data_IF_510668825327
#
_entry.id   IF_510668825327
#
_cell.length_a   1.000
_cell.length_b   1.000
_cell.length_c   1.000
_cell.angle_alpha   90.00
_cell.angle_beta   90.00
_cell.angle_gamma   90.00
#
_symmetry.space_group_name_H-M   'P 1'
#
loop_
_entity.id
_entity.type
_entity.pdbx_description
1 polymer ?
#
# COMPACT_ATOMS: atom_id res chain seq x y z
N UNK A 1 19.01 -34.92 -15.96
CA UNK A 1 19.59 -34.06 -16.88
C UNK A 1 20.48 -33.18 -16.63
N UNK A 2 21.80 -33.34 -16.22
CA UNK A 2 22.36 -32.07 -16.12
C UNK A 2 22.48 -30.89 -14.66
N UNK A 3 23.08 -31.57 -13.56
CA UNK A 3 23.46 -31.12 -11.87
C UNK A 3 23.97 -29.22 -12.84
N UNK A 4 23.85 -28.79 -12.17
CA UNK A 4 24.83 -27.38 -12.04
C UNK A 4 26.33 -27.57 -11.74
N UNK A 5 26.97 -28.16 -12.18
CA UNK A 5 28.48 -28.06 -12.40
C UNK A 5 29.09 -26.29 -12.01
N UNK A 6 28.96 -25.92 -11.06
CA UNK A 6 29.80 -24.96 -10.32
C UNK A 6 31.17 -25.26 -10.87
N UNK A 7 31.44 -24.63 -11.88
CA UNK A 7 33.14 -24.41 -12.31
C UNK A 7 33.35 -23.68 -11.00
N UNK A 8 34.45 -24.23 -10.17
CA UNK A 8 35.07 -24.06 -9.27
C UNK A 8 36.54 -23.51 -10.55
N UNK A 9 36.05 -22.58 -11.12
CA UNK A 9 36.90 -21.21 -11.30
C UNK A 9 37.35 -20.30 -10.49
N UNK A 10 38.23 -20.64 -9.61
CA UNK A 10 38.95 -19.48 -8.84
C UNK A 10 38.37 -18.59 -9.05
N UNK A 11 38.24 -17.56 -7.94
CA UNK A 11 37.59 -16.51 -7.35
C UNK A 11 39.15 -15.89 -7.50
N UNK A 12 39.65 -15.68 -8.77
CA UNK A 12 40.79 -14.72 -9.63
C UNK A 12 40.87 -13.49 -8.45
N UNK A 13 41.89 -13.14 -8.14
CA UNK A 13 41.96 -11.90 -7.67
C UNK A 13 41.57 -11.01 -8.59
N UNK A 14 41.51 -9.71 -8.27
CA UNK A 14 41.11 -8.31 -9.45
C UNK A 14 42.17 -8.16 -9.79
N UNK A 15 42.12 -7.94 -10.95
CA UNK A 15 43.53 -7.39 -11.51
C UNK A 15 44.55 -6.38 -11.13
N UNK A 16 43.49 -4.99 -10.07
CA UNK A 16 43.82 -4.15 -9.12
C UNK A 16 44.49 -4.81 -8.07
N UNK A 17 44.33 -6.16 -7.28
CA UNK A 17 44.79 -6.73 -5.93
C UNK A 17 45.84 -7.42 -6.16
N UNK A 18 46.22 -7.80 -7.61
CA UNK A 18 47.28 -8.63 -8.20
C UNK A 18 48.57 -7.81 -8.24
N UNK A 19 48.08 -6.86 -8.98
CA UNK A 19 49.27 -5.31 -9.04
C UNK A 19 49.61 -4.93 -7.94
N UNK A 20 48.50 -4.81 -7.00
CA UNK A 20 49.11 -4.50 -5.90
C UNK A 20 50.24 -5.60 -5.07
N UNK A 21 49.75 -6.57 -5.00
CA UNK A 21 50.42 -7.61 -4.40
C UNK A 21 51.48 -7.81 -4.93
N UNK A 22 52.14 -7.00 -6.52
CA UNK A 22 52.85 -7.52 -7.12
C UNK A 22 54.38 -6.31 -6.73
N UNK A 23 53.25 -4.88 -6.58
CA UNK A 23 53.94 -3.96 -6.13
C UNK A 23 54.80 -3.75 -4.60
N UNK A 24 54.05 -4.83 -3.89
CA UNK A 24 54.60 -5.47 -2.24
C UNK A 24 55.77 -5.96 -2.48
N UNK A 25 55.41 -7.13 -3.12
CA UNK A 25 56.28 -8.08 -3.59
C UNK A 25 57.65 -7.73 -4.00
N UNK A 26 57.86 -6.58 -5.17
CA UNK A 26 59.07 -6.16 -5.95
C UNK A 26 59.18 -4.79 -4.40
N UNK A 27 58.62 -4.19 -3.30
CA UNK A 27 59.26 -3.58 -2.30
C UNK A 27 60.29 -4.54 -1.41
N UNK A 28 59.69 -5.66 -0.88
CA UNK A 28 60.03 -6.81 -0.02
C UNK A 28 61.44 -7.56 -0.73
N UNK A 29 61.62 -7.58 -2.08
CA UNK A 29 62.77 -8.25 -2.94
C UNK A 29 63.92 -6.86 -2.55
N UNK A 30 63.44 -5.70 -2.85
CA UNK A 30 64.24 -4.82 -2.89
C UNK A 30 64.83 -4.84 -1.09
N UNK A 31 64.01 -4.65 -0.15
CA UNK A 31 64.58 -4.80 1.22
C UNK A 31 65.51 -6.29 1.39
N UNK A 32 64.92 -6.88 1.14
CA UNK A 32 65.92 -8.47 1.01
C UNK A 32 67.01 -8.38 0.86
N UNK A 33 67.34 -7.69 -0.97
CA UNK A 33 68.42 -7.57 -1.62
C UNK A 33 69.11 -6.90 -0.55
N UNK A 34 69.08 -5.67 0.16
CA UNK A 34 69.65 -5.05 1.38
C UNK A 34 70.20 -5.44 2.19
N UNK A 35 69.11 -6.22 2.60
CA UNK A 35 69.82 -6.97 3.96
C UNK A 35 70.61 -7.55 3.58
N UNK A 36 70.68 -8.35 2.51
CA UNK A 36 71.80 -9.63 2.11
C UNK A 36 72.93 -9.26 1.99
N UNK A 37 73.09 -7.79 1.33
CA UNK A 37 74.16 -6.89 0.97
C UNK A 37 74.95 -6.85 2.23
N UNK A 38 74.05 -5.86 3.55
CA UNK A 38 74.87 -6.16 4.68
C UNK A 38 75.57 -7.55 5.63
N UNK A 39 74.87 -8.72 5.48
CA UNK A 39 74.55 -9.93 5.75
C UNK A 39 76.18 -10.55 5.01
N UNK A 40 76.17 -10.69 4.02
CA UNK A 40 77.26 -11.11 2.77
C UNK A 40 78.76 -10.19 3.27
N UNK A 41 78.75 -9.16 4.13
CA UNK A 41 80.09 -8.22 4.34
C UNK A 41 81.34 -8.90 5.45
N UNK A 42 82.57 -8.86 5.01
CA UNK A 42 83.54 -9.52 6.22
C UNK A 42 83.67 -9.26 7.53
N UNK A 43 83.80 -9.89 8.59
CA UNK A 43 83.21 -9.96 9.80
C UNK A 43 84.10 -8.66 10.72
N UNK A 44 85.42 -8.38 9.95
CA UNK A 44 86.06 -6.93 10.85
C UNK A 44 85.30 -5.58 10.12
N UNK A 45 84.54 -5.47 8.92
CA UNK A 45 84.05 -4.48 8.33
C UNK A 45 82.45 -4.56 9.33
N UNK A 46 81.88 -5.05 9.38
CA UNK A 46 80.57 -5.74 10.33
C UNK A 46 80.60 -4.82 11.88
N UNK A 47 81.88 -5.66 12.56
CA UNK A 47 82.87 -4.81 13.53
C UNK A 47 82.97 -3.56 13.44
N UNK A 48 83.43 -2.96 12.48
CA UNK A 48 83.79 -1.50 12.35
C UNK A 48 82.51 -0.47 12.46
N UNK A 49 81.88 -1.58 11.71
CA UNK A 49 80.12 -0.29 11.00
C UNK A 49 79.14 -0.59 11.91
N UNK A 50 79.24 -1.36 13.07
CA UNK A 50 78.07 -1.75 14.26
C UNK A 50 77.08 -0.68 14.15
N UNK A 51 77.46 0.36 14.58
CA UNK A 51 76.66 1.44 14.96
C UNK A 51 75.66 1.86 13.74
N UNK A 52 76.12 2.36 12.53
CA UNK A 52 75.65 2.33 10.88
C UNK A 52 74.71 1.36 10.32
N UNK A 53 75.33 -0.09 10.60
CA UNK A 53 74.57 -1.53 10.66
C UNK A 53 73.29 -1.47 11.46
N UNK A 54 73.24 -0.96 12.89
CA UNK A 54 72.07 -1.04 13.21
C UNK A 54 71.28 -0.08 13.02
N UNK A 55 71.37 1.24 12.27
CA UNK A 55 70.79 2.23 12.06
C UNK A 55 70.22 1.49 10.60
N UNK A 56 70.66 1.09 10.08
CA UNK A 56 70.18 0.88 8.54
C UNK A 56 69.34 -0.56 8.85
N UNK A 57 69.94 -1.21 9.74
CA UNK A 57 68.62 -2.27 10.15
C UNK A 57 67.00 -1.87 10.59
N UNK A 58 67.25 -0.81 11.63
CA UNK A 58 65.84 -0.23 12.08
C UNK A 58 65.11 0.69 11.08
N UNK A 59 66.22 1.53 9.67
CA UNK A 59 65.59 2.03 8.69
C UNK A 59 64.91 0.78 7.99
N UNK A 60 65.43 -0.37 7.72
CA UNK A 60 65.12 -1.22 7.32
C UNK A 60 63.37 -2.09 7.20
N UNK A 61 63.67 -2.29 8.96
CA UNK A 61 62.34 -2.59 9.64
C UNK A 61 61.56 -1.38 9.29
N UNK A 62 61.64 -0.18 9.87
CA UNK A 62 60.56 0.72 9.47
C UNK A 62 59.87 0.44 8.02
N UNK A 63 60.69 0.40 7.20
CA UNK A 63 60.11 0.16 5.62
C UNK A 63 59.79 -0.76 5.68
N UNK A 64 59.78 -2.05 6.11
CA UNK A 64 58.42 -3.11 6.10
C UNK A 64 57.29 -2.67 6.98
N UNK A 65 57.91 -2.13 8.03
CA UNK A 65 56.50 -2.22 8.56
C UNK A 65 55.63 -0.90 8.23
N UNK A 66 56.09 -0.02 7.38
CA UNK A 66 55.24 1.20 6.39
C UNK A 66 54.71 0.22 4.76
N UNK A 67 55.23 -0.57 4.16
CA UNK A 67 54.86 -1.53 3.08
C UNK A 67 53.78 -2.20 3.71
N UNK A 68 53.76 -2.79 4.81
CA UNK A 68 52.74 -3.58 5.70
C UNK A 68 51.74 -2.67 5.71
N UNK A 69 51.43 -1.81 6.46
CA UNK A 69 50.17 -0.85 6.66
C UNK A 69 50.31 0.04 5.59
N UNK A 70 50.90 0.30 4.29
CA UNK A 70 50.13 1.11 2.93
C UNK A 70 49.18 -0.63 2.48
N UNK A 71 49.68 -1.57 2.32
CA UNK A 71 49.35 -2.80 1.55
C UNK A 71 47.84 -3.00 2.53
N UNK A 72 47.68 -3.05 3.84
CA UNK A 72 46.66 -3.16 4.84
C UNK A 72 45.41 -2.23 4.64
N UNK A 73 45.88 -0.59 4.30
CA UNK A 73 45.28 0.17 4.64
C UNK A 73 44.36 0.64 3.12
N UNK A 74 45.05 -0.18 2.18
CA UNK A 74 44.12 0.53 0.78
C UNK A 74 43.87 -1.34 0.68
N UNK A 75 43.64 -1.87 0.85
CA UNK A 75 43.37 -3.30 1.12
C UNK A 75 41.71 -3.09 1.63
N UNK A 76 41.44 -2.52 3.08
CA UNK A 76 40.65 -2.40 3.46
C UNK A 76 39.76 -1.43 2.88
N UNK A 77 40.54 -0.09 2.50
CA UNK A 77 39.66 1.25 1.44
C UNK A 77 39.12 0.46 0.51
N UNK A 78 39.64 -0.23 -0.41
CA UNK A 78 39.17 -0.49 -1.45
C UNK A 78 38.00 -2.18 -1.26
N UNK A 79 38.32 -2.42 -0.81
CA UNK A 79 37.14 -3.68 -0.02
C UNK A 79 35.87 -2.97 0.43
N UNK A 80 36.19 -2.36 1.42
CA UNK A 80 35.49 -1.30 2.26
C UNK A 80 34.30 -0.58 1.20
N UNK A 81 34.67 0.19 -0.25
CA UNK A 81 34.50 0.92 -0.94
C UNK A 81 33.53 -0.23 -1.61
N UNK A 82 33.94 -1.39 -2.16
CA UNK A 82 33.18 -2.35 -3.19
C UNK A 82 31.97 -2.76 -2.16
N UNK A 83 32.44 -2.69 -0.92
CA UNK A 83 30.81 -3.71 -0.02
C UNK A 83 30.52 -2.26 -0.03
N UNK A 84 30.54 -1.19 0.23
CA UNK A 84 29.91 -0.09 0.48
C UNK A 84 28.54 0.40 -0.91
N UNK A 85 29.07 -0.40 -2.16
CA UNK A 85 28.32 -0.49 -3.66
C UNK A 85 27.80 -1.15 -3.39
N UNK A 86 28.05 -2.51 -3.24
CA UNK A 86 27.11 -4.18 -3.06
C UNK A 86 25.63 -3.51 -2.02
N UNK A 87 25.97 -2.98 -0.60
CA UNK A 87 25.49 -2.71 0.29
C UNK A 87 24.08 -1.58 -0.28
N UNK A 88 24.76 -1.02 -0.73
CA UNK A 88 24.04 0.30 -1.39
C UNK A 88 22.81 -0.21 -2.86
N UNK A 89 23.72 -1.14 -3.64
CA UNK A 89 22.63 -1.71 -4.64
C UNK A 89 21.42 -2.58 -4.19
N UNK A 90 22.08 -3.44 -2.84
CA UNK A 90 20.80 -4.45 -2.33
C UNK A 90 19.97 -3.66 -1.57
N UNK A 91 20.28 -2.64 -0.94
CA UNK A 91 19.26 -1.23 -0.40
C UNK A 91 18.13 -1.44 -1.35
N UNK A 92 18.61 -0.76 -2.38
CA UNK A 92 17.57 -0.03 -3.92
C UNK A 92 16.95 -1.60 -4.01
N UNK A 93 17.59 -2.47 -4.54
CA UNK A 93 16.96 -3.40 -4.77
C UNK A 93 15.40 -4.30 -4.24
N UNK A 94 15.95 -3.93 -3.08
CA UNK A 94 14.78 -4.17 -1.35
C UNK A 94 14.34 -3.16 -1.68
N UNK A 95 14.34 -2.13 -2.18
CA UNK A 95 12.94 -1.07 -1.91
C UNK A 95 12.40 -0.87 -3.13
N UNK A 96 12.87 -1.77 -4.53
CA UNK A 96 12.16 -1.78 -5.78
C UNK A 96 11.41 -2.71 -5.06
N UNK A 97 11.89 -3.79 -5.10
CA UNK A 97 11.14 -5.17 -4.82
C UNK A 97 9.96 -5.09 -4.18
N UNK A 98 9.66 -4.11 -3.08
CA UNK A 98 8.68 -3.85 -2.28
C UNK A 98 7.57 -3.14 -3.33
N UNK A 99 8.07 -2.33 -4.01
CA UNK A 99 7.28 -1.32 -4.70
C UNK A 99 6.22 -2.24 -5.68
N UNK A 100 6.82 -3.20 -6.49
CA UNK A 100 6.97 -4.12 -7.36
C UNK A 100 5.68 -4.68 -6.73
N UNK A 101 6.21 -5.56 -5.42
CA UNK A 101 5.00 -6.66 -4.68
C UNK A 101 3.90 -5.91 -4.50
N UNK A 102 3.87 -4.67 -3.66
CA UNK A 102 2.80 -3.67 -3.58
C UNK A 102 1.55 -3.77 -4.91
N UNK A 103 2.64 -3.37 -6.18
CA UNK A 103 1.61 -3.05 -7.22
C UNK A 103 0.72 -4.55 -7.79
N UNK A 104 1.72 -5.74 -7.66
CA UNK A 104 1.38 -6.86 -8.60
C UNK A 104 -0.28 -7.24 -7.04
N UNK A 105 0.04 -7.15 -6.04
CA UNK A 105 -1.05 -6.57 -5.01
C UNK A 105 -2.16 -6.50 -5.47
N UNK A 106 -1.81 -4.98 -5.30
CA UNK A 106 -3.07 -3.72 -5.84
C UNK A 106 -3.39 -4.40 -7.04
N UNK A 107 -2.75 -4.56 -8.13
CA UNK A 107 -3.43 -5.31 -9.41
C UNK A 107 -4.38 -6.58 -9.18
N UNK A 108 -3.87 -7.28 -8.36
CA UNK A 108 -4.47 -8.98 -8.21
C UNK A 108 -6.09 -8.70 -7.15
N UNK A 109 -5.88 -7.76 -6.67
CA UNK A 109 -7.14 -7.35 -5.99
C UNK A 109 -8.28 -6.27 -6.51
N UNK A 110 -7.44 -5.45 -7.47
CA UNK A 110 -8.54 -4.86 -8.38
C UNK A 110 -9.28 -5.72 -9.91
N UNK A 111 -8.26 -6.65 -9.90
CA UNK A 111 -9.03 -7.95 -10.57
C UNK A 111 -10.13 -9.03 -10.18
N UNK A 112 -10.32 -8.70 -8.49
CA UNK A 112 -11.05 -9.65 -7.82
C UNK A 112 -12.14 -8.80 -7.74
N UNK A 113 -12.27 -6.98 -7.47
CA UNK A 113 -12.96 -6.60 -7.19
C UNK A 113 -13.97 -6.23 -8.94
N UNK A 114 -13.12 -6.22 -9.62
CA UNK A 114 -14.01 -6.20 -11.43
C UNK A 114 -14.61 -7.01 -11.48
N UNK A 115 -14.76 -8.69 -10.93
CA UNK A 115 -15.40 -9.66 -10.91
C UNK A 115 -17.36 -8.97 -10.34
N UNK A 116 -17.09 -7.77 -9.93
CA UNK A 116 -18.79 -7.22 -9.64
C UNK A 116 -19.42 -6.59 -10.28
N UNK A 117 -18.42 -6.65 -11.61
CA UNK A 117 -19.07 -5.66 -12.65
C UNK A 117 -18.97 -4.17 -12.70
N UNK A 118 -19.11 -3.71 -13.84
CA UNK A 118 -18.76 -1.85 -14.29
C UNK A 118 -20.46 -1.52 -14.47
N UNK A 119 -21.62 -1.89 -13.70
CA UNK A 119 -22.54 -1.04 -14.05
C UNK A 119 -23.23 -0.03 -14.01
N UNK A 120 -24.06 1.31 -13.69
CA UNK A 120 -24.18 2.64 -13.49
C UNK A 120 -24.74 2.12 -12.18
N UNK A 121 -24.14 3.74 -11.36
CA UNK A 121 -25.37 3.03 -10.14
C UNK A 121 -26.71 4.80 -10.38
N UNK A 122 -26.89 4.94 -11.56
CA UNK A 122 -27.69 5.79 -11.91
C UNK A 122 -27.95 7.12 -11.19
N UNK A 123 -27.08 7.63 -10.50
CA UNK A 123 -26.82 9.15 -9.91
C UNK A 123 -26.74 9.96 -10.94
N UNK A 124 -25.97 10.44 -11.82
CA UNK A 124 -25.08 11.29 -12.48
C UNK A 124 -26.04 12.03 -13.09
N UNK A 125 -27.13 12.02 -13.05
CA UNK A 125 -28.29 12.98 -14.37
C UNK A 125 -29.15 13.58 -12.95
N UNK A 126 -29.01 13.50 -11.46
CA UNK A 126 -29.90 13.94 -10.81
C UNK A 126 -29.21 15.07 -9.99
N UNK A 127 -30.15 16.72 -10.26
CA UNK A 127 -29.02 17.55 -10.15
C UNK A 127 -29.55 18.14 -8.60
N UNK A 128 -29.02 18.42 -7.99
CA UNK A 128 -28.79 18.89 -6.51
C UNK A 128 -29.98 19.93 -6.57
N UNK A 129 -30.31 20.11 -5.09
CA UNK A 129 -31.03 21.04 -4.14
C UNK A 129 -30.60 22.50 -5.46
N UNK A 130 -31.37 23.77 -5.91
CA UNK A 130 -31.21 24.89 -5.93
C UNK A 130 -30.71 25.70 -4.72
N UNK A 131 -29.66 26.59 -5.24
CA UNK A 131 -29.22 27.47 -4.30
C UNK A 131 -30.17 28.12 -3.18
N UNK A 132 -29.81 27.90 -2.00
CA UNK A 132 -30.92 28.68 -1.07
C UNK A 132 -32.25 27.96 -0.65
N UNK A 133 -32.26 26.99 -0.94
CA UNK A 133 -33.68 26.09 -1.27
C UNK A 133 -33.40 24.89 -0.22
N UNK A 134 -34.37 24.29 0.32
CA UNK A 134 -33.95 22.66 1.26
C UNK A 134 -32.82 23.03 2.41
N UNK A 135 -32.17 24.52 2.41
CA UNK A 135 -31.10 24.53 3.58
C UNK A 135 -31.37 23.78 4.87
N UNK A 136 -32.33 24.04 5.76
CA UNK A 136 -32.98 23.17 6.70
C UNK A 136 -32.51 22.21 6.82
N UNK A 137 -33.04 21.26 6.03
CA UNK A 137 -33.28 19.74 6.04
C UNK A 137 -31.87 19.58 5.46
N UNK A 138 -31.17 20.15 4.53
CA UNK A 138 -29.94 20.03 4.43
C UNK A 138 -29.02 19.71 6.15
N UNK A 139 -29.09 21.42 6.41
CA UNK A 139 -28.16 21.75 7.53
C UNK A 139 -28.62 20.44 8.54
N UNK A 140 -29.54 19.96 8.81
CA UNK A 140 -29.91 18.61 9.62
C UNK A 140 -29.54 17.44 9.21
N UNK A 141 -29.60 16.95 7.84
CA UNK A 141 -28.66 15.48 7.58
C UNK A 141 -27.58 15.98 7.91
N UNK A 142 -26.86 16.86 6.88
CA UNK A 142 -25.32 17.50 7.14
C UNK A 142 -25.00 17.47 8.63
N UNK A 143 -25.84 17.79 10.03
CA UNK A 143 -25.54 17.86 11.64
C UNK A 143 -25.41 16.13 12.05
N UNK A 144 -26.22 15.43 11.48
CA UNK A 144 -26.46 13.83 11.71
C UNK A 144 -25.41 12.93 11.40
N UNK A 145 -24.84 13.34 10.51
CA UNK A 145 -24.04 12.37 9.65
C UNK A 145 -22.51 12.80 10.49
N UNK A 146 -22.43 14.18 10.85
CA UNK A 146 -21.40 14.81 11.60
C UNK A 146 -21.41 14.13 13.51
N UNK A 147 -22.77 13.88 13.97
CA UNK A 147 -22.75 13.46 15.15
C UNK A 147 -22.15 12.21 15.05
N UNK A 148 -21.90 11.35 13.85
CA UNK A 148 -20.94 9.69 14.06
C UNK A 148 -22.25 8.66 14.01
N UNK A 149 -23.80 9.25 14.27
CA UNK A 149 -24.42 8.04 14.94
C UNK A 149 -24.51 6.49 13.67
N UNK A 150 -24.32 5.70 14.79
CA UNK A 150 -24.39 4.41 13.69
C UNK A 150 -25.91 4.05 13.13
N UNK A 151 -26.68 4.77 12.94
CA UNK A 151 -28.16 4.39 12.32
C UNK A 151 -27.81 4.94 11.12
N UNK A 152 -29.28 4.55 10.29
CA UNK A 152 -29.86 5.11 8.85
C UNK A 152 -30.43 5.90 9.29
N UNK A 153 -30.68 7.14 8.25
CA UNK A 153 -31.31 8.04 7.82
C UNK A 153 -32.16 7.98 6.86
N UNK A 154 -33.46 8.05 7.06
CA UNK A 154 -34.56 7.95 6.11
C UNK A 154 -35.21 9.16 5.62
N UNK A 155 -34.95 9.81 4.65
CA UNK A 155 -36.45 11.01 3.92
C UNK A 155 -37.10 10.47 3.50
N UNK A 156 -38.34 10.68 3.97
CA UNK A 156 -40.20 10.76 3.32
C UNK A 156 -40.00 11.42 2.92
N UNK A 157 -41.25 11.72 2.05
CA UNK A 157 -42.00 12.26 1.62
C UNK A 157 -43.07 11.99 0.33
N UNK A 158 -44.00 13.17 0.22
CA UNK A 158 -44.68 13.10 -1.11
C UNK A 158 -43.92 13.02 -2.49
N UNK A 159 -44.51 11.89 -3.20
CA UNK A 159 -43.53 12.47 -4.88
C UNK A 159 -43.33 13.98 -5.73
N UNK A 160 -42.17 13.40 -5.95
CA UNK A 160 -42.28 15.16 -6.50
C UNK A 160 -41.82 15.80 -5.82
N UNK A 161 -41.28 15.93 -4.06
CA UNK A 161 -40.86 16.99 -2.97
C UNK A 161 -39.58 17.21 -2.98
N UNK A 162 -38.68 17.00 -4.81
CA UNK A 162 -37.13 16.79 -4.47
C UNK A 162 -36.25 16.27 -3.63
N UNK A 163 -36.77 14.73 -3.38
CA UNK A 163 -35.64 13.91 -2.32
C UNK A 163 -34.60 13.59 -2.73
N UNK A 164 -34.64 13.17 -4.28
CA UNK A 164 -33.57 12.39 -4.70
C UNK A 164 -32.14 14.16 -5.28
N UNK A 165 -33.01 15.24 -4.99
CA UNK A 165 -32.04 16.33 -5.03
C UNK A 165 -31.62 16.79 -3.72
N UNK A 166 -32.10 16.54 -2.97
CA UNK A 166 -31.60 16.54 -1.25
C UNK A 166 -30.33 15.52 -1.31
N UNK A 167 -30.57 14.42 -1.34
CA UNK A 167 -29.82 12.96 -1.75
C UNK A 167 -28.62 14.02 -2.51
N UNK A 168 -28.86 14.39 -3.63
CA UNK A 168 -27.69 14.41 -4.55
C UNK A 168 -26.87 15.86 -3.94
N UNK A 169 -27.58 16.28 -3.55
CA UNK A 169 -27.29 18.11 -2.69
C UNK A 169 -25.91 17.18 -1.54
N UNK A 170 -26.54 16.32 -0.56
CA UNK A 170 -25.91 15.84 0.38
C UNK A 170 -24.42 14.73 -0.23
N UNK A 171 -24.50 14.18 -1.36
CA UNK A 171 -23.82 13.26 -1.87
C UNK A 171 -22.61 14.07 -2.59
N UNK A 172 -22.96 15.28 -3.26
CA UNK A 172 -22.03 16.26 -3.50
C UNK A 172 -21.34 16.72 -2.29
N UNK A 173 -21.81 17.58 -1.56
CA UNK A 173 -20.95 17.60 -0.16
C UNK A 173 -20.29 16.72 0.30
N UNK A 174 -20.64 15.06 0.98
CA UNK A 174 -19.85 14.31 0.76
C UNK A 174 -18.71 13.90 0.18
N UNK A 175 -19.17 14.56 -1.18
CA UNK A 175 -17.89 13.46 -2.08
C UNK A 175 -16.74 14.91 -1.89
N UNK A 176 -17.19 16.07 -2.09
CA UNK A 176 -15.93 16.90 -1.31
C UNK A 176 -15.36 17.46 -0.32
N UNK A 177 -15.61 16.41 0.73
CA UNK A 177 -14.62 15.66 2.22
C UNK A 177 -14.73 14.43 1.91
N UNK A 178 -14.42 13.41 0.76
CA UNK A 178 -14.03 12.16 0.64
C UNK A 178 -14.70 11.38 1.72
N UNK A 179 -16.00 11.84 2.06
CA UNK A 179 -16.46 11.05 2.94
C UNK A 179 -17.46 9.98 2.29
N UNK A 180 -18.32 10.39 1.12
CA UNK A 180 -18.67 10.11 0.18
C UNK A 180 -18.18 8.27 -0.10
N UNK A 181 -18.46 7.38 0.34
CA UNK A 181 -18.11 5.95 -0.04
C UNK A 181 -19.17 5.20 -1.21
N UNK A 182 -20.53 5.54 -1.32
CA UNK A 182 -21.53 5.36 -2.33
C UNK A 182 -22.55 5.53 -2.62
N UNK A 183 -22.93 5.91 -3.92
CA UNK A 183 -24.02 6.11 -4.30
C UNK A 183 -24.80 5.02 -5.02
N UNK A 184 -26.17 5.62 -5.01
CA UNK A 184 -27.36 4.29 -5.75
C UNK A 184 -28.20 5.13 -6.16
N UNK A 185 -28.87 5.02 -7.13
CA UNK A 185 -30.14 5.46 -7.57
C UNK A 185 -30.83 4.30 -7.75
N UNK A 186 -32.00 3.89 -7.00
CA UNK A 186 -33.04 3.21 -7.79
C UNK A 186 -33.88 3.53 -8.52
N UNK A 187 -34.56 2.36 -9.30
CA UNK A 187 -35.58 3.01 -10.80
C UNK A 187 -36.21 1.97 -10.94
N UNK A 188 -37.84 2.37 -11.11
CA UNK A 188 -38.58 1.00 -11.68
C UNK A 188 -38.61 0.98 -13.01
N UNK A 189 -38.05 1.40 -14.11
CA UNK A 189 -37.70 1.17 -15.25
C UNK A 189 -36.22 0.28 -15.35
N UNK A 190 -35.61 -0.26 -14.29
CA UNK A 190 -34.32 -1.15 -14.65
C UNK A 190 -34.07 -2.13 -13.51
N UNK A 191 -34.85 -2.62 -13.42
CA UNK A 191 -34.67 -4.05 -12.45
C UNK A 191 -33.58 -4.90 -12.13
N UNK A 192 -32.80 -4.79 -13.36
CA UNK A 192 -31.41 -5.54 -13.53
C UNK A 192 -30.68 -4.70 -12.77
N UNK A 193 -30.59 -3.26 -12.74
CA UNK A 193 -29.83 -2.34 -12.08
C UNK A 193 -29.88 -2.53 -10.84
N UNK A 194 -31.19 -2.00 -10.39
CA UNK A 194 -31.65 -2.22 -9.22
C UNK A 194 -31.28 -3.44 -8.45
N UNK A 195 -31.24 -4.92 -8.79
CA UNK A 195 -30.95 -6.47 -8.67
C UNK A 195 -29.10 -6.28 -8.52
N UNK A 196 -28.59 -5.06 -8.93
CA UNK A 196 -26.92 -5.37 -9.01
C UNK A 196 -26.43 -4.30 -7.80
N UNK A 197 -27.45 -3.41 -7.22
CA UNK A 197 -27.19 -2.23 -6.20
C UNK A 197 -26.24 -2.92 -5.05
N UNK A 198 -26.56 -3.97 -4.45
CA UNK A 198 -25.59 -4.56 -3.75
C UNK A 198 -23.93 -4.55 -4.35
N UNK A 199 -23.65 -5.07 -5.21
CA UNK A 199 -22.19 -5.46 -6.09
C UNK A 199 -22.03 -3.96 -6.63
N UNK A 200 -22.64 -2.76 -7.03
CA UNK A 200 -22.53 -1.47 -7.10
C UNK A 200 -21.90 -0.88 -6.06
N UNK A 201 -22.86 -1.19 -4.85
CA UNK A 201 -22.17 -0.29 -4.09
C UNK A 201 -20.89 -1.05 -3.07
N UNK A 202 -20.82 -2.30 -3.03
CA UNK A 202 -19.85 -3.00 -2.45
C UNK A 202 -18.50 -2.28 -3.69
N UNK A 203 -18.41 -2.40 -4.71
CA UNK A 203 -17.11 -1.66 -6.14
C UNK A 203 -16.75 -0.59 -5.93
N UNK A 204 -17.79 0.69 -5.61
CA UNK A 204 -17.94 1.91 -4.96
C UNK A 204 -16.72 2.22 -3.53
N UNK A 205 -17.63 0.83 -2.13
CA UNK A 205 -16.65 1.02 -1.63
C UNK A 205 -15.36 0.37 -1.39
N UNK A 206 -14.87 -0.38 -1.94
CA UNK A 206 -13.54 -1.15 -2.44
C UNK A 206 -12.46 -0.13 -2.96
N UNK A 207 -13.08 1.17 -3.68
CA UNK A 207 -13.03 2.26 -4.00
C UNK A 207 -12.55 3.60 -2.72
N UNK A 208 -13.21 3.07 -2.15
CA UNK A 208 -13.24 4.24 -0.88
C UNK A 208 -11.69 4.44 -0.39
N UNK A 209 -11.41 5.36 0.45
CA UNK A 209 -10.40 5.50 0.78
C UNK A 209 -9.82 5.05 2.01
N UNK A 210 -9.90 3.34 1.97
CA UNK A 210 -9.49 2.52 3.63
C UNK A 210 -8.81 1.15 2.69
N UNK A 211 -7.66 0.68 2.89
CA UNK A 211 -6.85 -0.23 2.06
C UNK A 211 -7.73 -1.48 2.69
N UNK A 212 -8.06 -1.53 4.38
CA UNK A 212 -8.50 -2.47 4.96
C UNK A 212 -9.93 -2.93 4.61
N UNK A 213 -10.65 -1.80 4.16
CA UNK A 213 -12.28 -2.58 3.70
C UNK A 213 -11.86 -3.02 1.93
N UNK A 214 -10.94 -2.41 1.21
CA UNK A 214 -10.44 -3.10 0.27
C UNK A 214 -10.12 -4.37 -0.14
N UNK A 215 -8.93 -4.60 0.90
CA UNK A 215 -8.78 -5.88 1.09
C UNK A 215 -9.60 -7.00 2.03
N UNK A 216 -10.44 -6.58 2.83
CA UNK A 216 -12.00 -7.21 3.26
C UNK A 216 -12.58 -7.41 1.83
N UNK A 217 -13.11 -6.45 0.92
CA UNK A 217 -14.11 -6.97 -0.09
C UNK A 217 -13.41 -7.90 -1.08
N UNK A 218 -12.03 -7.66 -0.58
CA UNK A 218 -11.24 -8.40 -2.24
C UNK A 218 -11.31 -10.02 -1.76
N UNK A 219 -10.93 -10.28 -0.07
CA UNK A 219 -10.76 -11.56 0.17
C UNK A 219 -12.18 -11.99 0.40
N UNK A 220 -13.44 -11.70 0.81
CA UNK A 220 -15.22 -11.97 0.70
C UNK A 220 -14.95 -12.43 -0.83
N UNK A 221 -14.86 -11.97 -2.05
CA UNK A 221 -14.74 -12.20 -3.33
C UNK A 221 -14.21 -13.55 -3.47
N UNK A 222 -12.75 -13.61 -3.34
CA UNK A 222 -11.78 -15.07 -3.27
C UNK A 222 -12.06 -15.92 -2.37
N UNK A 223 -12.83 -15.90 -1.77
CA UNK A 223 -13.49 -17.04 -0.64
C UNK A 223 -14.63 -17.57 -1.22
N UNK A 224 -15.44 -16.92 -1.89
CA UNK A 224 -16.50 -17.22 -3.06
C UNK A 224 -16.69 -17.17 -4.24
N UNK A 225 -16.21 -17.28 -5.32
CA UNK A 225 -16.05 -16.74 -6.29
C UNK A 225 -17.33 -16.70 -7.34
N UNK A 226 -18.32 -16.91 -6.69
CA UNK A 226 -19.41 -17.25 -7.04
C UNK A 226 -20.75 -16.37 -6.34
N UNK A 227 -20.49 -15.33 -5.59
CA UNK A 227 -20.64 -14.16 -4.73
C UNK A 227 -21.60 -13.26 -5.45
N UNK A 228 -21.61 -13.13 -6.91
CA UNK A 228 -22.37 -12.13 -7.54
C UNK A 228 -24.08 -12.60 -7.71
N UNK A 229 -23.79 -14.15 -8.21
CA UNK A 229 -24.90 -15.18 -8.20
C UNK A 229 -25.35 -15.56 -6.92
N UNK A 230 -24.78 -15.53 -5.50
CA UNK A 230 -25.65 -16.18 -4.46
C UNK A 230 -26.83 -15.21 -4.13
N UNK A 231 -27.74 -15.82 -3.15
CA UNK A 231 -29.33 -14.88 -3.09
C UNK A 231 -28.46 -13.86 -2.39
N UNK A 232 -29.38 -12.28 -2.54
CA UNK A 232 -28.82 -11.31 -2.10
C UNK A 232 -28.64 -10.97 -0.55
N UNK A 233 -29.31 -11.81 0.64
CA UNK A 233 -29.30 -11.22 1.72
C UNK A 233 -27.77 -12.00 1.98
N UNK A 234 -27.17 -12.85 1.36
CA UNK A 234 -25.63 -13.75 1.63
C UNK A 234 -24.68 -12.54 0.74
N UNK A 235 -24.75 -12.06 -0.29
CA UNK A 235 -24.13 -11.10 -0.63
C UNK A 235 -24.46 -9.72 0.08
N UNK A 236 -25.31 -8.97 0.52
CA UNK A 236 -25.46 -8.06 1.49
C UNK A 236 -24.77 -8.66 2.53
N UNK A 237 -24.68 -9.41 3.70
CA UNK A 237 -23.78 -10.07 4.47
C UNK A 237 -22.28 -10.01 4.21
N UNK A 238 -22.30 -10.98 3.19
CA UNK A 238 -20.65 -11.10 3.12
C UNK A 238 -19.96 -9.71 2.40
N UNK A 239 -20.29 -9.07 1.48
CA UNK A 239 -20.14 -8.11 0.75
C UNK A 239 -19.98 -6.64 1.09
N UNK A 240 -21.16 -6.44 1.93
CA UNK A 240 -21.38 -4.53 3.04
C UNK A 240 -20.73 -4.85 4.27
N UNK A 241 -21.94 -5.98 4.99
CA UNK A 241 -22.54 -6.19 6.43
C UNK A 241 -20.46 -6.77 6.92
N UNK A 242 -19.94 -7.66 6.79
CA UNK A 242 -18.56 -8.30 7.29
C UNK A 242 -17.59 -7.37 7.04
N UNK A 243 -17.65 -6.57 5.37
CA UNK A 243 -16.27 -5.78 5.56
C UNK A 243 -16.50 -4.90 6.39
N UNK A 244 -17.65 -3.96 6.39
CA UNK A 244 -17.32 -2.79 7.21
C UNK A 244 -17.21 -2.85 8.41
N UNK A 245 -16.99 -4.24 9.08
CA UNK A 245 -16.41 -4.50 10.51
C UNK A 245 -14.33 -3.57 10.25
N UNK A 246 -14.39 -3.99 9.32
CA UNK A 246 -12.68 -3.83 9.32
C UNK A 246 -11.86 -2.50 8.78
N UNK A 247 -13.54 -1.33 9.52
CA UNK A 247 -13.25 0.58 9.07
C UNK A 247 -12.39 0.28 10.22
N UNK A 248 -11.57 1.03 10.53
CA UNK A 248 -10.98 2.06 11.53
C UNK A 248 -12.31 3.17 12.35
N UNK A 249 -12.00 3.31 13.62
CA UNK A 249 -12.74 4.02 14.39
C UNK A 249 -12.27 5.43 14.11
N UNK A 250 -11.22 5.38 14.06
CA UNK A 250 -10.32 6.76 14.11
C UNK A 250 -10.50 7.83 12.14
N UNK A 251 -10.76 6.57 11.58
CA UNK A 251 -11.06 6.99 10.57
C UNK A 251 -12.48 8.43 9.88
N UNK A 252 -11.95 9.14 8.66
CA UNK A 252 -13.45 9.58 8.30
C UNK A 252 -14.46 9.18 8.04
N UNK A 253 -15.81 9.93 8.51
CA UNK A 253 -17.30 9.23 8.25
C UNK A 253 -17.09 8.56 6.92
N UNK A 254 -17.76 7.57 6.91
CA UNK A 254 -17.77 7.03 5.31
C UNK A 254 -19.55 6.98 5.44
N UNK A 255 -19.99 7.81 4.52
CA UNK A 255 -21.64 7.74 3.73
C UNK A 255 -21.91 7.10 2.53
N UNK A 256 -22.88 6.20 2.63
CA UNK A 256 -23.95 5.72 1.94
C UNK A 256 -24.80 6.45 1.67
N UNK A 257 -25.10 6.36 0.18
CA UNK A 257 -26.53 6.78 -0.38
C UNK A 257 -27.16 6.05 -1.10
N UNK A 258 -29.10 6.37 -1.07
CA UNK A 258 -29.80 4.77 -1.72
C UNK A 258 -30.42 5.42 -1.72
N UNK A 259 -30.51 6.13 -2.69
CA UNK A 259 -31.98 6.92 -3.55
C UNK A 259 -32.77 6.21 -4.03
N UNK A 260 -34.19 6.68 -4.04
CA UNK A 260 -35.44 5.90 -4.70
C UNK A 260 -35.45 4.58 -4.26
N UNK A 261 -35.02 3.91 -3.14
CA UNK A 261 -35.36 2.55 -2.73
C UNK A 261 -36.79 2.06 -2.70
N UNK A 262 -37.66 3.15 -2.92
CA UNK A 262 -38.93 2.40 -2.80
C UNK A 262 -39.42 2.41 -4.35
N UNK A 263 -38.47 2.73 -5.41
CA UNK A 263 -38.77 2.24 -6.64
C UNK A 263 -38.10 0.83 -7.06
N UNK A 264 -37.53 0.02 -6.37
CA UNK A 264 -37.31 -1.20 -6.54
C UNK A 264 -38.37 -2.61 -5.84
N UNK A 265 -38.87 -3.61 -6.69
CA UNK A 265 -39.36 -4.51 -5.84
C UNK A 265 -39.57 -4.43 -4.60
N UNK A 266 -40.71 -4.79 -3.94
CA UNK A 266 -41.36 -5.07 -2.63
C UNK A 266 -40.28 -6.51 -2.11
N UNK A 267 -40.23 -7.21 -3.37
CA UNK A 267 -39.12 -8.58 -2.34
C UNK A 267 -37.70 -7.47 -2.16
N UNK A 268 -36.81 -7.08 -3.00
CA UNK A 268 -35.64 -6.38 -2.85
C UNK A 268 -35.82 -5.73 -1.55
N UNK A 269 -36.60 -4.24 -1.91
CA UNK A 269 -36.80 -3.40 -0.76
C UNK A 269 -36.64 -4.08 1.15
N UNK A 270 -37.76 -4.93 0.64
CA UNK A 270 -38.23 -5.40 2.12
C UNK A 270 -37.06 -6.67 3.03
N UNK A 271 -36.02 -7.05 2.26
CA UNK A 271 -35.42 -8.28 2.80
C UNK A 271 -33.98 -7.92 3.70
N UNK A 272 -33.51 -6.99 2.25
CA UNK A 272 -31.80 -7.43 2.09
C UNK A 272 -31.33 -5.97 2.57
N UNK A 273 -32.12 -4.51 2.78
CA UNK A 273 -31.87 -3.38 3.31
C UNK A 273 -32.63 -3.39 4.57
N UNK A 274 -33.12 -4.47 4.98
CA UNK A 274 -33.43 -4.63 6.37
C UNK A 274 -32.64 -4.80 6.73
N UNK A 275 -31.64 -5.41 6.76
CA UNK A 275 -30.27 -5.49 7.87
C UNK A 275 -29.60 -4.22 7.99
N UNK A 276 -30.02 -2.98 7.24
CA UNK A 276 -29.76 -1.83 7.73
C UNK A 276 -31.11 -1.35 8.48
N UNK A 277 -32.08 -1.73 8.58
CA UNK A 277 -33.19 -1.51 8.97
C UNK A 277 -33.11 -2.00 10.98
N UNK A 278 -32.56 -3.40 10.63
CA UNK A 278 -31.65 -3.57 11.68
C UNK A 278 -30.39 -3.48 12.35
N UNK A 279 -30.10 -2.46 11.55
CA UNK A 279 -28.97 -1.52 12.68
C UNK A 279 -29.54 -0.78 13.29
N UNK A 280 -29.50 -0.35 14.97
CA UNK A 280 -29.67 -0.43 16.27
C UNK A 280 -31.01 0.39 15.82
N UNK A 281 -31.97 0.02 17.27
CA UNK A 281 -33.43 0.55 17.31
C UNK A 281 -33.63 1.97 17.49
N UNK A 282 -32.51 2.73 16.93
CA UNK A 282 -32.59 4.48 17.11
C UNK A 282 -32.45 4.85 15.63
N UNK A 283 -32.91 4.74 14.76
CA UNK A 283 -32.85 4.92 13.16
C UNK A 283 -33.89 6.32 12.92
N UNK A 284 -33.09 7.32 12.82
CA UNK A 284 -34.20 8.54 13.17
C UNK A 284 -34.47 8.83 10.99
N UNK A 285 -36.14 8.86 11.60
CA UNK A 285 -37.18 9.15 10.29
C UNK A 285 -37.18 10.39 10.50
N UNK A 286 -36.41 11.28 9.13
CA UNK A 286 -37.02 12.65 9.04
C UNK A 286 -38.52 12.26 8.45
N UNK A 287 -39.26 13.38 8.65
CA UNK A 287 -41.22 12.89 8.98
C UNK A 287 -41.13 14.06 7.69
N UNK A 288 -41.64 13.25 6.57
CA UNK A 288 -42.81 14.20 5.52
C UNK A 288 -43.50 13.87 4.83
N UNK A 289 -44.40 13.53 5.42
CA UNK A 289 -45.64 12.09 5.37
C UNK A 289 -45.35 11.35 4.12
N UNK A 290 -45.36 10.31 4.64
CA UNK A 290 -45.15 9.11 3.91
C UNK A 290 -43.69 8.46 3.05
N UNK A 291 -43.14 6.95 3.18
CA UNK A 291 -42.36 6.34 2.33
C UNK A 291 -40.91 6.97 1.68
N UNK A 292 -40.38 7.21 1.76
CA UNK A 292 -38.77 7.45 0.77
C UNK A 292 -37.33 7.54 1.00
N UNK A 293 -36.43 7.45 0.24
CA UNK A 293 -35.20 7.51 0.10
C UNK A 293 -34.28 7.37 1.49
N UNK A 294 -33.40 6.56 1.28
CA UNK A 294 -32.32 6.49 2.40
C UNK A 294 -30.97 7.14 1.94
N UNK A 295 -30.77 8.73 2.49
CA UNK A 295 -30.23 9.28 2.11
C UNK A 295 -28.30 9.00 2.85
N UNK A 296 -28.31 9.12 4.20
CA UNK A 296 -26.96 8.35 4.46
C UNK A 296 -27.23 7.40 5.54
N UNK A 297 -25.87 6.37 5.45
CA UNK A 297 -26.07 5.95 6.86
C UNK A 297 -24.14 6.38 6.86
N UNK A 298 -24.00 6.41 8.11
CA UNK A 298 -22.52 6.93 8.87
C UNK A 298 -21.90 5.48 9.57
N UNK A 299 -20.51 5.08 8.52
CA UNK A 299 -20.17 4.13 9.34
C UNK A 299 -19.07 4.50 10.11
N UNK A 300 -18.94 4.41 11.30
CA UNK A 300 -17.96 4.86 12.23
C UNK A 300 -17.21 3.30 12.54
#
# INVERSE_FOLDING_TARGET
>A
MHPFQTNQDSLDRSPAMNKRIDDFREVLKGIRGEMQALASRRLRLRVLHYARDASNLASLKNRVDEAIKHIQLETVLVTGHEVDLISQGQYRMSQELLVVIQKQQDAAIDRLIDRLGTRDNGAVNKPPCSTGTRSAILARITRWIEEGTRHGLCLSGQAGTGKSSIAASIARREKASDRLGALFHFTRDDQARNKAAILVVTRQLAFWQSGRLRSAIASAIEKDLDIPQIPLDDQFQKLILEPLQFLDNTGPILVVILDAMDECDQVYATAHWQGLRKAPKHSQVLHNDSWGTVVAVPLR
#
